data_IF_144990229334
#
_entry.id   IF_144990229334
#
_cell.length_a   1.000
_cell.length_b   1.000
_cell.length_c   1.000
_cell.angle_alpha   90.00
_cell.angle_beta   90.00
_cell.angle_gamma   90.00
#
_symmetry.space_group_name_H-M   'P 1'
#
loop_
_entity.id
_entity.type
_entity.pdbx_description
1 polymer ?
#
# COMPACT_ATOMS: atom_id res chain seq x y z
N UNK A 1 4.67 -3.21 -26.25
CA UNK A 1 5.39 -2.08 -25.61
C UNK A 1 5.30 -1.87 -23.89
N UNK A 2 5.91 -2.51 -23.19
CA UNK A 2 6.01 -2.25 -21.79
C UNK A 2 6.87 -1.27 -20.94
N UNK A 3 5.95 -0.34 -20.79
CA UNK A 3 7.02 0.48 -19.89
C UNK A 3 6.58 -0.07 -18.08
N UNK A 4 7.39 -0.26 -17.57
CA UNK A 4 7.95 -0.84 -16.49
C UNK A 4 8.47 -0.45 -15.85
N UNK A 5 7.27 0.56 -14.85
CA UNK A 5 8.30 1.57 -13.54
C UNK A 5 8.33 0.91 -12.55
N UNK A 6 9.55 1.18 -12.27
CA UNK A 6 9.68 0.65 -11.07
C UNK A 6 9.18 1.89 -10.65
N UNK A 7 8.38 1.51 -9.34
CA UNK A 7 8.02 2.04 -8.01
C UNK A 7 8.49 1.83 -6.71
N UNK A 8 9.73 2.33 -6.44
CA UNK A 8 10.12 2.62 -5.03
C UNK A 8 8.82 2.86 -4.19
N UNK A 9 8.00 1.99 -3.13
CA UNK A 9 7.31 1.76 -2.44
C UNK A 9 7.85 1.14 -1.04
N UNK A 10 7.24 2.69 -0.28
CA UNK A 10 7.55 2.32 0.97
C UNK A 10 5.91 2.07 1.85
N UNK A 11 5.76 0.99 2.23
CA UNK A 11 4.78 0.84 3.16
C UNK A 11 5.12 0.90 4.68
N UNK A 12 4.90 1.58 5.29
CA UNK A 12 5.32 1.75 6.76
C UNK A 12 4.15 1.63 7.51
N UNK A 13 3.49 0.26 7.98
CA UNK A 13 2.68 -0.04 8.78
C UNK A 13 3.19 -0.24 10.20
N UNK A 14 2.42 0.20 11.66
CA UNK A 14 2.31 -0.75 12.72
C UNK A 14 0.53 -1.86 12.45
N UNK A 15 0.61 -2.59 12.28
CA UNK A 15 -0.12 -3.57 12.36
C UNK A 15 -0.25 -4.05 13.93
N UNK A 16 -1.45 -4.63 14.39
CA UNK A 16 -1.70 -5.22 15.62
C UNK A 16 -0.39 -6.40 15.64
N UNK A 17 0.13 -6.91 15.09
CA UNK A 17 0.92 -8.08 15.00
C UNK A 17 2.54 -7.47 15.17
N UNK A 18 2.80 -6.32 14.44
CA UNK A 18 4.03 -5.66 15.07
C UNK A 18 4.05 -4.85 15.90
N UNK A 19 2.65 -4.21 17.00
CA UNK A 19 2.59 -3.85 18.14
C UNK A 19 2.89 -4.97 19.07
N UNK A 20 2.29 -6.52 18.84
CA UNK A 20 2.77 -7.43 20.01
C UNK A 20 4.07 -7.54 19.59
N UNK A 21 4.78 -8.08 18.83
CA UNK A 21 6.06 -8.14 18.16
C UNK A 21 7.34 -7.14 19.01
N UNK A 22 6.94 -5.79 18.82
CA UNK A 22 7.61 -4.68 19.80
C UNK A 22 7.30 -5.06 21.45
N UNK A 23 6.14 -5.31 22.25
CA UNK A 23 5.44 -4.76 22.95
C UNK A 23 6.12 -6.20 23.36
N UNK A 24 6.13 -7.78 22.82
CA UNK A 24 6.13 -8.90 23.41
C UNK A 24 4.74 -9.66 23.89
N UNK A 25 3.57 -8.43 23.51
CA UNK A 25 2.39 -8.65 24.46
C UNK A 25 0.95 -9.05 23.29
N UNK A 26 0.76 -10.06 23.38
CA UNK A 26 -0.06 -10.56 21.96
C UNK A 26 -1.50 -10.09 22.26
N UNK A 27 -1.92 -9.32 23.21
CA UNK A 27 -3.16 -9.02 23.54
C UNK A 27 -3.34 -7.16 23.25
N UNK A 28 -2.03 -6.82 22.82
CA UNK A 28 -2.09 -5.44 22.60
C UNK A 28 -2.72 -5.27 21.32
N UNK A 29 -3.40 -4.13 21.13
CA UNK A 29 -3.99 -3.57 20.00
C UNK A 29 -4.09 -1.83 19.73
N UNK A 30 -3.46 -1.78 18.48
CA UNK A 30 -2.75 -0.30 18.52
C UNK A 30 -4.05 0.89 18.26
N UNK A 31 -5.08 0.25 18.78
CA UNK A 31 -6.45 1.15 18.35
C UNK A 31 -7.14 1.93 20.06
N UNK A 32 -6.49 0.85 21.03
CA UNK A 32 -6.80 0.94 22.38
C UNK A 32 -5.38 1.43 23.50
N UNK A 33 -4.13 2.38 22.55
CA UNK A 33 -3.44 3.03 23.18
C UNK A 33 -3.14 4.02 22.43
N UNK A 34 -2.81 4.74 22.95
CA UNK A 34 -2.69 6.51 22.55
C UNK A 34 -1.04 6.40 21.92
N UNK A 35 -1.11 7.21 21.51
CA UNK A 35 0.23 7.18 20.57
C UNK A 35 1.79 7.76 21.07
N UNK A 36 1.39 8.61 22.14
CA UNK A 36 2.01 8.72 23.58
C UNK A 36 3.03 6.92 24.30
N UNK A 37 1.73 6.10 24.82
CA UNK A 37 1.60 4.65 24.67
C UNK A 37 2.58 3.88 23.71
N UNK A 38 2.51 4.34 22.12
CA UNK A 38 2.96 3.86 21.34
C UNK A 38 4.34 4.17 21.26
N UNK A 39 5.05 5.29 21.34
CA UNK A 39 6.02 6.13 21.62
C UNK A 39 6.63 5.19 23.00
N UNK A 40 6.19 5.40 24.31
CA UNK A 40 6.81 4.56 25.34
C UNK A 40 6.64 3.43 25.01
N UNK A 41 6.44 2.46 24.25
CA UNK A 41 6.76 1.08 23.83
C UNK A 41 8.28 0.79 24.06
N UNK A 42 9.09 -0.28 24.62
CA UNK A 42 9.97 -0.40 24.99
C UNK A 42 9.95 -1.52 23.90
N UNK A 43 11.03 -1.52 22.94
CA UNK A 43 11.32 -2.79 22.14
C UNK A 43 11.65 -4.06 22.91
N UNK A 44 11.28 -5.34 22.63
CA UNK A 44 11.76 -6.09 22.98
C UNK A 44 12.84 -6.44 23.13
N UNK A 45 13.59 -6.90 23.94
CA UNK A 45 15.38 -7.51 24.14
C UNK A 45 15.84 -7.98 22.54
N UNK A 46 15.38 -8.61 21.83
CA UNK A 46 15.92 -9.09 20.89
C UNK A 46 15.70 -8.19 19.48
N UNK A 47 14.77 -7.12 19.69
CA UNK A 47 15.08 -6.14 18.59
C UNK A 47 15.26 -4.90 19.11
N UNK A 48 15.78 -4.45 20.51
CA UNK A 48 17.14 -3.95 20.91
C UNK A 48 18.27 -4.10 20.57
N UNK A 49 18.74 -5.43 20.16
CA UNK A 49 19.92 -5.69 19.98
C UNK A 49 20.02 -5.56 18.21
N UNK A 50 18.63 -5.33 17.61
CA UNK A 50 18.83 -5.60 16.19
C UNK A 50 18.67 -3.77 15.68
N UNK A 51 17.72 -3.20 16.19
CA UNK A 51 16.99 -1.62 16.09
C UNK A 51 17.60 -0.45 17.57
N UNK A 52 18.99 -0.40 17.24
CA UNK A 52 18.96 0.54 18.94
C UNK A 52 18.54 1.75 18.40
N UNK A 53 17.73 2.27 19.66
CA UNK A 53 16.93 3.77 19.71
C UNK A 53 16.07 3.94 18.59
N UNK A 54 15.87 3.01 17.74
CA UNK A 54 14.43 3.22 17.25
C UNK A 54 13.08 3.16 17.61
N UNK A 55 12.46 4.03 18.18
CA UNK A 55 10.94 4.39 18.79
C UNK A 55 10.19 4.26 17.58
N UNK A 56 8.90 3.99 17.92
CA UNK A 56 7.78 3.62 16.95
C UNK A 56 7.78 5.40 16.19
N UNK A 57 8.33 5.36 14.74
CA UNK A 57 7.72 6.96 14.21
C UNK A 57 6.50 7.04 14.24
N UNK A 58 6.07 8.49 13.89
CA UNK A 58 4.94 9.08 13.14
C UNK A 58 4.99 8.83 11.58
N UNK A 59 3.98 9.00 11.16
CA UNK A 59 3.18 9.30 9.94
C UNK A 59 3.97 10.20 9.55
N UNK A 60 4.44 11.32 10.55
CA UNK A 60 4.85 12.48 9.98
C UNK A 60 6.72 12.51 9.57
N UNK A 61 6.98 11.69 10.53
CA UNK A 61 8.59 11.43 10.84
C UNK A 61 9.07 10.84 9.40
N UNK A 62 8.06 9.64 9.32
CA UNK A 62 7.74 9.43 8.04
C UNK A 62 8.16 9.84 6.45
N UNK A 63 7.05 10.35 6.26
CA UNK A 63 6.79 11.36 5.56
C UNK A 63 7.48 12.11 4.80
N UNK A 64 8.35 12.75 6.33
CA UNK A 64 9.31 13.68 6.38
C UNK A 64 11.16 12.89 5.73
N UNK A 65 10.82 11.55 6.02
CA UNK A 65 12.34 11.18 5.69
C UNK A 65 11.50 10.37 4.08
N UNK A 66 10.66 9.89 3.30
CA UNK A 66 10.13 9.13 1.99
C UNK A 66 9.71 9.89 1.04
N UNK A 67 8.85 11.20 1.40
CA UNK A 67 8.31 11.71 0.59
C UNK A 67 8.81 12.61 -0.61
N UNK A 68 10.16 12.61 -0.74
CA UNK A 68 11.41 13.07 -1.71
C UNK A 68 11.91 12.12 -2.40
N UNK A 69 12.20 10.66 -1.62
CA UNK A 69 13.02 9.91 -2.37
C UNK A 69 12.00 8.99 -2.93
N UNK A 70 11.22 8.75 -2.97
CA UNK A 70 10.09 7.56 -3.58
C UNK A 70 9.20 8.10 -4.53
N UNK A 71 9.07 7.35 -5.17
CA UNK A 71 8.12 7.86 -6.49
C UNK A 71 6.75 7.99 -6.17
N UNK A 72 6.02 7.45 -5.18
CA UNK A 72 4.87 7.07 -5.00
C UNK A 72 4.92 6.88 -3.22
N UNK A 73 3.85 7.55 -2.46
CA UNK A 73 3.68 6.65 -1.26
C UNK A 73 2.75 6.54 -0.57
N UNK A 74 1.98 4.96 -0.52
CA UNK A 74 0.96 4.53 -0.14
C UNK A 74 0.30 4.75 1.41
N UNK A 75 -0.58 5.76 1.51
CA UNK A 75 -1.20 5.45 3.41
C UNK A 75 -2.67 4.85 3.61
N UNK A 76 -1.97 3.48 4.20
CA UNK A 76 -2.79 2.13 3.94
C UNK A 76 -3.53 2.67 5.46
N UNK A 77 -4.44 2.93 5.24
CA UNK A 77 -5.49 3.38 6.55
C UNK A 77 -6.61 2.46 6.70
N UNK A 78 -6.00 1.96 8.57
CA UNK A 78 -6.22 0.56 8.94
C UNK A 78 -7.74 1.27 9.91
N UNK A 79 -8.79 0.88 10.11
CA UNK A 79 -9.92 1.52 10.61
C UNK A 79 -10.19 0.04 11.60
N UNK A 80 -9.37 -0.17 12.89
CA UNK A 80 -9.77 -0.75 13.67
C UNK A 80 -8.96 -2.18 14.08
N UNK A 81 -9.13 -2.72 15.26
CA UNK A 81 -10.00 -2.62 16.35
C UNK A 81 -9.52 -1.94 17.43
N UNK A 82 -10.21 -0.98 18.15
CA UNK A 82 -11.86 -1.10 17.63
C UNK A 82 -11.95 -0.08 16.42
N UNK A 83 -13.05 -0.86 15.99
CA UNK A 83 -13.88 0.17 14.48
C UNK A 83 -13.76 1.89 15.04
N UNK A 84 -12.87 2.67 14.54
CA UNK A 84 -12.90 4.09 14.92
C UNK A 84 -12.63 4.76 13.24
N UNK A 85 -13.59 5.75 12.83
CA UNK A 85 -13.46 5.81 11.35
C UNK A 85 -13.79 7.96 11.49
N UNK A 86 -13.99 7.64 12.62
CA UNK A 86 -14.58 9.23 12.63
C UNK A 86 -13.55 10.27 12.93
N UNK A 87 -13.09 10.70 12.53
CA UNK A 87 -11.74 12.21 11.94
C UNK A 87 -10.53 11.67 11.38
N UNK A 88 -10.84 10.14 11.34
CA UNK A 88 -9.47 9.60 10.84
C UNK A 88 -9.04 10.20 9.14
N UNK A 89 -10.32 10.07 8.80
CA UNK A 89 -9.94 10.75 6.87
C UNK A 89 -9.56 12.51 7.56
N UNK A 90 -9.58 13.05 8.11
CA UNK A 90 -9.42 14.33 8.68
C UNK A 90 -7.82 14.57 9.19
N UNK A 91 -7.57 13.43 10.18
CA UNK A 91 -6.12 13.98 10.57
C UNK A 91 -5.53 12.86 9.61
N UNK A 92 -5.77 11.80 8.48
CA UNK A 92 -4.89 11.49 7.26
C UNK A 92 -4.49 12.93 6.40
N UNK A 93 -5.43 13.37 6.13
CA UNK A 93 -5.85 14.69 5.10
C UNK A 93 -4.59 15.88 5.53
N UNK A 94 -4.83 15.80 6.99
CA UNK A 94 -4.04 17.14 8.20
C UNK A 94 -2.38 16.30 7.87
N UNK A 95 -2.35 15.59 8.49
CA UNK A 95 -0.95 15.12 7.96
C UNK A 95 -0.10 14.84 6.95
N UNK A 96 -0.47 14.78 6.13
CA UNK A 96 -0.21 14.52 4.63
C UNK A 96 0.24 15.98 4.04
N UNK A 97 -0.94 16.87 3.93
CA UNK A 97 -0.81 18.43 3.63
C UNK A 97 -0.14 19.17 4.24
N UNK A 98 0.36 18.95 6.08
CA UNK A 98 1.07 19.76 6.83
C UNK A 98 2.11 19.57 5.78
N UNK A 99 2.77 18.40 5.67
CA UNK A 99 4.24 17.79 4.84
C UNK A 99 4.08 17.91 3.59
N UNK A 100 3.54 18.60 2.47
CA UNK A 100 2.91 18.83 1.23
C UNK A 100 3.59 17.55 0.36
N UNK A 101 2.88 16.48 0.83
CA UNK A 101 3.13 15.12 0.08
C UNK A 101 2.49 15.16 -1.21
N UNK A 102 2.79 15.60 -2.30
CA UNK A 102 2.09 15.32 -3.48
C UNK A 102 2.27 13.93 -4.05
N UNK A 103 3.11 13.27 -3.89
CA UNK A 103 2.77 12.02 -4.37
C UNK A 103 2.38 10.77 -3.16
N UNK A 104 1.70 11.12 -2.00
CA UNK A 104 0.54 10.51 -1.78
C UNK A 104 -0.65 9.59 -2.34
N UNK A 105 -0.67 8.49 -1.51
CA UNK A 105 -2.07 8.10 -2.42
C UNK A 105 -2.73 7.52 -1.15
N UNK A 106 -4.34 7.59 -0.89
CA UNK A 106 -4.77 7.80 0.42
C UNK A 106 -5.35 6.10 -0.39
N UNK A 107 -5.63 5.05 0.67
CA UNK A 107 -6.65 4.22 0.44
C UNK A 107 -6.74 3.38 2.20
N UNK A 108 -7.99 2.46 1.80
CA UNK A 108 -8.46 1.73 2.42
C UNK A 108 -9.01 0.33 2.75
N UNK A 109 -9.99 -0.34 3.01
CA UNK A 109 -10.44 -1.38 3.08
C UNK A 109 -11.89 -1.04 3.43
N UNK A 110 -12.19 0.06 4.22
CA UNK A 110 -13.17 0.92 4.58
C UNK A 110 -13.10 1.68 2.92
N UNK A 111 -14.59 1.41 2.86
CA UNK A 111 -14.81 2.54 1.36
C UNK A 111 -15.09 4.12 1.82
N UNK A 112 -15.50 4.24 3.49
CA UNK A 112 -15.78 5.02 3.95
C UNK A 112 -14.69 6.42 3.84
N UNK A 113 -13.16 5.73 4.47
CA UNK A 113 -11.68 6.74 4.24
C UNK A 113 -11.63 7.49 2.91
N UNK A 114 -11.75 6.79 1.80
CA UNK A 114 -11.62 7.20 0.73
C UNK A 114 -12.27 8.56 0.07
N UNK A 115 -13.76 8.25 0.38
CA UNK A 115 -15.03 8.78 0.07
C UNK A 115 -14.76 10.25 1.23
N UNK A 116 -14.31 10.00 2.34
CA UNK A 116 -14.27 11.73 3.38
C UNK A 116 -13.28 11.75 2.79
N UNK A 117 -11.93 11.31 2.69
CA UNK A 117 -10.77 12.20 2.46
C UNK A 117 -10.93 13.27 0.93
N UNK A 118 -11.83 12.29 -0.31
CA UNK A 118 -11.98 12.97 -1.38
C UNK A 118 -13.20 14.16 -1.11
N UNK A 119 -13.79 14.51 -0.15
CA UNK A 119 -14.91 15.08 0.37
C UNK A 119 -13.82 15.96 0.93
N UNK A 120 -12.60 15.63 1.80
CA UNK A 120 -12.10 16.98 2.52
C UNK A 120 -11.23 17.68 1.71
N UNK A 121 -10.14 16.46 0.44
CA UNK A 121 -9.19 17.21 0.04
C UNK A 121 -9.93 16.84 -1.93
N UNK A 122 -10.69 17.37 -2.44
CA UNK A 122 -10.82 16.63 -3.78
C UNK A 122 -9.99 16.91 -4.70
N UNK A 123 -8.64 17.45 -4.73
CA UNK A 123 -7.34 16.82 -5.56
C UNK A 123 -6.56 15.51 -4.89
N UNK A 124 -6.97 15.29 -3.65
CA UNK A 124 -6.13 13.84 -2.77
C UNK A 124 -6.18 12.80 -4.11
N UNK A 125 -5.42 12.18 -4.05
CA UNK A 125 -5.15 10.69 -5.08
C UNK A 125 -5.80 9.78 -3.84
N UNK A 126 -6.62 9.30 -4.08
CA UNK A 126 -7.63 7.64 -3.23
C UNK A 126 -7.66 6.44 -4.20
N UNK A 127 -7.44 5.49 -3.14
CA UNK A 127 -8.00 4.18 -3.98
C UNK A 127 -8.67 3.47 -3.06
N UNK A 128 -9.03 1.87 -3.33
CA UNK A 128 -10.17 1.15 -2.83
C UNK A 128 -9.58 -0.03 -3.30
N UNK A 129 -9.65 -0.76 -1.82
CA UNK A 129 -9.35 -2.22 -2.29
C UNK A 129 -10.28 -3.28 -2.84
N UNK A 130 -10.03 -4.00 -3.96
CA UNK A 130 -11.20 -5.05 -4.22
C UNK A 130 -10.69 -6.59 -3.97
N UNK A 131 -11.08 -7.42 -2.93
CA UNK A 131 -10.50 -8.74 -2.78
C UNK A 131 -11.98 -9.54 -2.71
N UNK A 132 -11.77 -10.74 -1.87
CA UNK A 132 -12.80 -11.44 -1.78
C UNK A 132 -13.35 -11.33 -0.36
N UNK A 133 -14.73 -10.84 -0.83
CA UNK A 133 -15.25 -10.31 0.87
C UNK A 133 -15.09 -11.43 1.81
N UNK A 134 -14.79 -11.50 2.81
CA UNK A 134 -14.52 -13.24 3.96
C UNK A 134 -16.40 -13.32 4.63
N UNK A 135 -16.96 -12.61 4.35
CA UNK A 135 -18.36 -13.67 4.99
C UNK A 135 -19.07 -13.76 3.85
N UNK A 136 -19.90 -13.29 2.64
CA UNK A 136 -20.16 -13.50 0.93
C UNK A 136 -18.97 -14.74 0.35
N UNK A 137 -17.97 -14.65 0.65
CA UNK A 137 -16.90 -15.10 -0.67
C UNK A 137 -17.15 -14.75 -1.66
N UNK A 138 -17.20 -13.76 -2.10
CA UNK A 138 -17.78 -12.92 -3.41
C UNK A 138 -16.52 -11.92 -3.95
N UNK A 139 -16.65 -11.53 -4.99
CA UNK A 139 -15.55 -10.26 -4.89
C UNK A 139 -16.15 -9.21 -4.78
N UNK A 140 -15.66 -8.14 -4.85
CA UNK A 140 -16.21 -6.70 -4.30
C UNK A 140 -16.21 -6.46 -5.31
N UNK A 141 -16.99 -4.90 -5.61
CA UNK A 141 -17.79 -4.91 -6.89
C UNK A 141 -16.25 -3.67 -7.42
N UNK A 142 -15.79 -4.13 -8.44
CA UNK A 142 -15.02 -3.68 -9.21
C UNK A 142 -14.87 -1.99 -9.36
N UNK A 143 -15.99 -1.29 -10.03
CA UNK A 143 -16.63 -0.15 -10.10
C UNK A 143 -16.86 0.36 -9.21
N UNK A 144 -17.05 0.23 -7.89
CA UNK A 144 -17.60 1.21 -6.62
C UNK A 144 -17.34 2.76 -6.07
N UNK A 145 -16.27 2.63 -6.71
CA UNK A 145 -15.77 4.05 -6.14
C UNK A 145 -15.32 5.00 -7.54
N UNK A 146 -16.05 6.19 -7.59
CA UNK A 146 -15.55 7.04 -9.45
C UNK A 146 -14.56 7.76 -9.23
N UNK A 147 -13.82 8.60 -7.69
CA UNK A 147 -13.30 9.44 -7.97
C UNK A 147 -11.93 9.09 -7.50
N UNK A 148 -12.14 7.65 -7.41
CA UNK A 148 -10.56 6.79 -6.92
C UNK A 148 -9.99 6.58 -8.28
N UNK A 149 -8.82 7.00 -8.41
CA UNK A 149 -7.83 6.65 -9.57
C UNK A 149 -6.87 5.15 -9.29
N UNK A 150 -6.75 5.04 -8.19
CA UNK A 150 -6.14 3.33 -7.84
C UNK A 150 -7.16 2.25 -7.28
N UNK A 151 -6.67 1.34 -7.61
CA UNK A 151 -7.44 -0.09 -7.48
C UNK A 151 -6.39 -0.73 -6.66
N UNK A 152 -6.30 -0.88 -5.66
CA UNK A 152 -5.72 -2.25 -4.67
C UNK A 152 -5.93 -3.38 -5.31
N UNK A 153 -5.68 -4.41 -6.11
CA UNK A 153 -6.38 -5.80 -6.20
C UNK A 153 -5.59 -6.93 -5.71
N UNK A 154 -6.61 -8.01 -4.72
CA UNK A 154 -5.67 -8.95 -4.68
C UNK A 154 -5.57 -9.44 -5.60
N UNK A 155 -4.00 -9.53 -5.62
CA UNK A 155 -3.45 -11.03 -6.99
C UNK A 155 -4.02 -12.09 -7.52
N UNK A 156 -4.43 -12.58 -6.61
CA UNK A 156 -5.10 -13.99 -7.48
C UNK A 156 -6.64 -13.17 -8.26
N UNK A 157 -6.96 -12.02 -7.99
CA UNK A 157 -8.11 -12.20 -8.77
C UNK A 157 -7.87 -11.13 -10.18
N UNK A 158 -6.70 -11.07 -10.24
CA UNK A 158 -6.11 -10.57 -11.31
C UNK A 158 -5.87 -11.19 -12.77
N UNK A 159 -6.93 -10.80 -13.86
CA UNK A 159 -6.53 -10.71 -15.09
C UNK A 159 -6.87 -10.04 -16.01
N UNK A 160 -6.45 -10.09 -17.05
CA UNK A 160 -6.55 -9.47 -18.54
C UNK A 160 -7.24 -8.56 -18.52
N UNK A 161 -8.83 -9.02 -18.08
CA UNK A 161 -10.27 -8.88 -18.40
C UNK A 161 -10.33 -7.67 -17.51
N UNK A 162 -9.76 -7.93 -16.06
CA UNK A 162 -10.14 -7.14 -14.81
C UNK A 162 -9.48 -6.00 -14.84
N UNK A 163 -8.08 -6.17 -15.64
CA UNK A 163 -7.18 -4.98 -16.14
C UNK A 163 -7.73 -4.05 -16.92
N UNK A 164 -8.08 -4.75 -18.41
CA UNK A 164 -8.85 -4.17 -19.28
C UNK A 164 -10.20 -3.06 -18.45
N UNK A 165 -10.93 -4.03 -18.01
CA UNK A 165 -12.25 -2.39 -17.39
C UNK A 165 -11.67 -1.74 -16.46
N UNK A 166 -10.80 -1.98 -15.76
CA UNK A 166 -10.30 -0.60 -14.69
C UNK A 166 -9.35 0.38 -15.48
N UNK A 167 -8.16 -0.35 -16.73
CA UNK A 167 -7.47 0.59 -17.33
C UNK A 167 -8.51 1.80 -18.10
N UNK A 168 -10.24 0.72 -18.69
CA UNK A 168 -11.12 1.73 -20.00
C UNK A 168 -11.84 2.65 -19.05
N UNK A 169 -11.57 2.38 -17.32
CA UNK A 169 -12.04 3.58 -16.54
C UNK A 169 -11.24 4.66 -15.96
N UNK A 170 -9.79 4.55 -16.45
CA UNK A 170 -8.67 5.72 -16.08
C UNK A 170 -8.17 5.67 -14.90
N UNK A 171 -8.39 3.34 -14.36
CA UNK A 171 -7.85 3.75 -13.04
C UNK A 171 -6.83 2.46 -13.14
N UNK A 172 -5.79 2.71 -12.08
CA UNK A 172 -4.59 1.70 -11.69
C UNK A 172 -4.80 0.90 -11.18
N UNK A 173 -4.23 -0.27 -11.87
CA UNK A 173 -4.26 -1.65 -10.81
C UNK A 173 -2.93 -1.46 -10.11
N UNK A 174 -3.04 -2.16 -8.46
CA UNK A 174 -2.14 -2.18 -7.81
C UNK A 174 -2.30 -3.46 -6.88
N UNK A 175 -1.67 -4.77 -7.79
CA UNK A 175 -1.49 -5.86 -7.16
C UNK A 175 -0.71 -6.19 -5.87
N UNK A 176 -1.85 -6.85 -4.80
CA UNK A 176 -0.86 -7.00 -3.43
C UNK A 176 -1.59 -8.12 -2.59
N UNK A 177 -0.69 -9.07 -2.20
CA UNK A 177 0.13 -8.84 -1.89
C UNK A 177 0.97 -9.68 -2.46
N UNK A 178 2.22 -9.48 -3.22
CA UNK A 178 2.61 -10.56 -4.59
C UNK A 178 4.27 -11.10 -4.28
N UNK A 179 4.30 -12.29 -3.63
CA UNK A 179 5.58 -12.19 -2.77
C UNK A 179 6.59 -13.51 -3.32
N UNK A 180 5.86 -13.86 -4.15
CA UNK A 180 6.64 -15.36 -5.20
C UNK A 180 6.62 -14.66 -6.66
N UNK A 181 7.98 -15.44 -6.93
CA UNK A 181 8.58 -15.17 -8.48
C UNK A 181 7.38 -15.78 -9.59
N UNK A 182 6.50 -16.34 -9.76
CA UNK A 182 5.42 -17.07 -10.23
C UNK A 182 4.07 -16.04 -10.77
N UNK A 183 4.05 -15.84 -9.49
CA UNK A 183 2.79 -14.61 -9.15
C UNK A 183 3.42 -13.07 -10.00
N UNK A 184 4.89 -12.89 -9.46
CA UNK A 184 5.56 -11.66 -9.62
C UNK A 184 5.39 -11.48 -11.18
N UNK A 185 5.81 -12.31 -11.70
CA UNK A 185 5.53 -12.90 -13.46
C UNK A 185 4.51 -12.76 -13.82
N UNK A 186 3.11 -13.40 -13.39
CA UNK A 186 1.76 -12.77 -13.92
C UNK A 186 1.24 -11.55 -13.86
N UNK A 187 1.98 -11.14 -12.43
CA UNK A 187 0.79 -9.48 -12.93
C UNK A 187 1.88 -9.07 -13.61
N UNK A 188 3.39 -8.81 -14.31
CA UNK A 188 4.14 -8.36 -15.23
C UNK A 188 3.34 -8.31 -16.74
N UNK A 189 2.59 -9.80 -16.43
CA UNK A 189 2.18 -10.34 -17.90
C UNK A 189 0.31 -9.90 -18.16
N UNK A 190 -0.18 -9.69 -17.03
CA UNK A 190 -0.95 -9.08 -16.96
C UNK A 190 -1.13 -7.19 -16.86
N UNK A 191 -0.38 -6.98 -17.03
CA UNK A 191 -0.27 -5.53 -17.31
C UNK A 191 -0.50 -4.55 -16.15
N UNK A 192 -0.26 -5.77 -14.63
CA UNK A 192 -0.65 -4.09 -13.97
C UNK A 192 0.10 -3.05 -13.50
N UNK A 193 -0.34 -2.04 -13.07
CA UNK A 193 0.71 -0.95 -13.19
C UNK A 193 1.32 -0.70 -11.78
N UNK A 194 1.62 -1.68 -10.84
CA UNK A 194 2.04 -1.96 -9.42
C UNK A 194 2.24 -2.99 -8.90
N UNK A 195 3.10 -3.56 -8.46
CA UNK A 195 3.19 -4.64 -7.88
C UNK A 195 3.69 -4.46 -6.36
N UNK A 196 2.63 -4.80 -4.94
CA UNK A 196 2.93 -4.60 -3.79
C UNK A 196 3.70 -6.07 -3.01
N UNK A 197 5.00 -6.03 -2.64
CA UNK A 197 5.42 -7.14 -2.11
C UNK A 197 6.36 -7.06 -0.73
N UNK A 198 6.67 -7.84 0.00
CA UNK A 198 7.14 -7.97 1.07
C UNK A 198 8.90 -8.58 0.84
N UNK A 199 9.07 -8.84 -0.75
CA UNK A 199 10.18 -9.20 -1.61
C UNK A 199 10.67 -8.03 -2.30
N UNK A 200 11.41 -7.27 -2.16
CA UNK A 200 11.55 -5.99 -3.80
C UNK A 200 12.56 -6.61 -4.15
N UNK A 201 13.39 -7.08 -3.37
CA UNK A 201 14.73 -7.99 -4.06
C UNK A 201 14.65 -8.81 -5.11
N UNK A 202 13.36 -9.93 -4.84
CA UNK A 202 13.10 -10.51 -5.62
C UNK A 202 12.48 -10.04 -6.91
N UNK A 203 11.27 -9.03 -6.29
CA UNK A 203 10.90 -8.19 -8.01
C UNK A 203 11.77 -7.71 -8.72
N UNK A 204 12.83 -7.26 -8.03
CA UNK A 204 13.81 -6.00 -9.07
C UNK A 204 14.56 -7.19 -10.07
N UNK A 205 14.92 -8.08 -9.20
CA UNK A 205 15.14 -9.21 -10.24
C UNK A 205 14.20 -9.76 -11.15
N UNK A 206 13.16 -10.08 -11.08
CA UNK A 206 12.26 -10.67 -11.91
C UNK A 206 11.84 -9.69 -12.59
N UNK A 207 12.04 -8.49 -12.38
CA UNK A 207 11.89 -7.45 -13.48
C UNK A 207 12.99 -7.58 -14.35
N UNK A 208 14.40 -7.57 -13.70
CA UNK A 208 15.18 -7.52 -14.65
C UNK A 208 15.45 -8.44 -16.08
N UNK A 209 15.35 -9.83 -15.24
CA UNK A 209 15.04 -11.13 -15.85
C UNK A 209 14.41 -11.04 -17.22
N UNK A 210 13.29 -10.32 -16.73
CA UNK A 210 12.12 -10.13 -17.82
C UNK A 210 12.38 -8.91 -18.46
N UNK A 211 13.48 -8.11 -18.35
CA UNK A 211 13.78 -6.95 -19.74
C UNK A 211 15.30 -7.95 -19.80
N UNK A 212 15.70 -8.46 -19.62
CA UNK A 212 16.66 -9.24 -20.62
C UNK A 212 16.34 -9.86 -21.20
N UNK A 213 15.28 -10.96 -21.01
CA UNK A 213 14.93 -11.78 -21.68
C UNK A 213 14.33 -10.94 -23.46
N UNK A 214 13.08 -9.89 -23.07
CA UNK A 214 12.82 -9.34 -24.11
C UNK A 214 13.86 -8.61 -25.27
N UNK A 215 14.82 -8.38 -24.45
CA UNK A 215 15.76 -7.84 -25.10
C UNK A 215 16.82 -8.83 -25.89
N UNK A 216 16.78 -10.27 -25.51
CA UNK A 216 17.62 -11.14 -26.33
C UNK A 216 16.41 -11.67 -27.13
N UNK A 217 15.25 -11.76 -27.08
CA UNK A 217 14.33 -11.65 -28.58
C UNK A 217 14.15 -11.02 -29.23
N UNK A 218 14.79 -10.24 -29.30
CA UNK A 218 14.85 -8.67 -30.01
C UNK A 218 13.77 -7.66 -29.90
N UNK A 219 13.16 -7.58 -28.59
CA UNK A 219 12.80 -6.53 -28.62
C UNK A 219 13.30 -4.86 -27.93
N UNK A 220 13.02 -3.96 -28.78
CA UNK A 220 13.54 -2.49 -28.34
C UNK A 220 12.86 -2.07 -27.22
N UNK A 221 13.17 -1.93 -26.09
CA UNK A 221 12.86 -1.30 -24.78
C UNK A 221 13.07 0.71 -25.18
N UNK A 222 11.73 0.96 -25.59
CA UNK A 222 11.27 2.40 -25.37
C UNK A 222 11.26 3.02 -24.32
N UNK A 223 12.61 4.11 -24.01
CA UNK A 223 12.73 4.77 -22.63
C UNK A 223 11.72 5.52 -22.15
#
# INVERSE_FOLDING_TARGET
MFRVHLMEFCLLFMTGRDLQQISGNDTFKVGYLSSREIKELVPSFELQQKYHDLGVPTIEDILKFISGSVRQVILDVKVGPPLYEKGLAGSVVSSYTKLGCKNCVVWAKSDNIPRDVLRLAPDATVGYIVMMDPSTGTRTQLLRMRGAWVVGVYHPLIDGKLVKVLHARNKKVYAWTVDDEESMKKMLIERADAIITSNPSLLKRVMQDAKTQCLEDGFSLSA
#
